data_IF_285020685991
#
_entry.id   IF_285020685991
#
_cell.length_a   1.000
_cell.length_b   1.000
_cell.length_c   1.000
_cell.angle_alpha   90.00
_cell.angle_beta   90.00
_cell.angle_gamma   90.00
#
_symmetry.space_group_name_H-M   'P 1'
#
loop_
_entity.id
_entity.type
_entity.pdbx_description
1 polymer ?
#
# COMPACT_ATOMS: atom_id res chain seq x y z
N UNK A 1 5.73 10.75 -33.32
CA UNK A 1 5.56 10.87 -32.40
C UNK A 1 7.09 11.25 -32.10
N UNK A 2 7.42 11.09 -30.52
CA UNK A 2 8.82 10.74 -29.93
C UNK A 2 9.20 9.58 -29.91
N UNK A 3 10.15 8.77 -30.41
CA UNK A 3 10.55 7.88 -30.59
C UNK A 3 12.01 7.27 -29.43
N UNK A 4 11.75 6.56 -28.75
CA UNK A 4 13.18 6.23 -27.63
C UNK A 4 13.62 4.60 -27.91
N UNK A 5 14.60 4.69 -28.10
CA UNK A 5 15.42 3.09 -28.33
C UNK A 5 15.51 2.21 -26.99
N UNK A 6 15.76 1.06 -27.65
CA UNK A 6 15.63 -0.04 -26.53
C UNK A 6 16.67 0.14 -25.05
N UNK A 7 17.70 0.92 -25.56
CA UNK A 7 18.75 1.37 -24.51
C UNK A 7 18.26 2.09 -23.75
N UNK A 8 17.45 3.02 -24.25
CA UNK A 8 16.90 4.56 -23.27
C UNK A 8 17.28 5.51 -24.62
N UNK A 9 17.99 5.64 -25.26
CA UNK A 9 18.85 6.68 -26.12
C UNK A 9 17.25 7.02 -26.75
N UNK A 10 17.49 8.93 -27.03
CA UNK A 10 15.80 9.71 -28.29
C UNK A 10 16.60 9.47 -29.04
N UNK A 11 15.35 8.55 -30.16
CA UNK A 11 16.04 8.98 -31.28
C UNK A 11 15.22 9.83 -32.20
N UNK A 12 14.77 10.55 -31.36
CA UNK A 12 14.16 12.02 -31.99
C UNK A 12 12.45 11.99 -32.78
N UNK A 13 12.16 12.41 -33.45
CA UNK A 13 10.68 12.90 -34.35
C UNK A 13 10.56 12.22 -35.21
N UNK A 14 9.94 11.07 -34.95
CA UNK A 14 9.54 10.71 -36.39
C UNK A 14 8.47 9.98 -36.50
N UNK A 15 7.62 9.61 -38.13
CA UNK A 15 6.41 9.04 -38.15
C UNK A 15 6.35 8.05 -37.94
N UNK A 16 4.76 7.49 -37.27
CA UNK A 16 4.37 6.04 -37.22
C UNK A 16 4.73 5.15 -37.68
N UNK A 17 5.04 4.95 -39.19
CA UNK A 17 5.70 3.85 -40.03
C UNK A 17 6.89 2.89 -39.80
N UNK A 18 7.84 4.65 -39.69
CA UNK A 18 9.06 4.43 -39.55
C UNK A 18 9.84 3.74 -38.23
N UNK A 19 8.38 4.43 -37.11
CA UNK A 19 9.14 3.58 -35.73
C UNK A 19 8.85 2.04 -35.85
N UNK A 20 7.36 1.54 -36.50
CA UNK A 20 7.14 0.19 -36.29
C UNK A 20 8.28 -0.41 -37.38
N UNK A 21 8.77 0.03 -38.14
CA UNK A 21 9.71 -0.47 -39.31
C UNK A 21 10.79 -0.96 -38.28
N UNK A 22 11.11 -0.16 -37.64
CA UNK A 22 12.65 0.00 -36.64
C UNK A 22 12.01 -1.03 -35.62
N UNK A 23 11.32 -0.90 -34.76
CA UNK A 23 11.07 -1.98 -34.02
C UNK A 23 10.97 -3.57 -34.36
N UNK A 24 9.80 -3.53 -35.49
CA UNK A 24 10.39 -4.83 -36.42
C UNK A 24 11.32 -5.45 -37.00
N UNK A 25 12.42 -4.25 -37.31
CA UNK A 25 13.87 -4.74 -37.35
C UNK A 25 14.84 -5.39 -36.15
N UNK A 26 14.37 -4.86 -35.19
CA UNK A 26 15.03 -5.34 -34.01
C UNK A 26 14.09 -6.30 -33.21
N UNK A 27 13.22 -6.64 -33.66
CA UNK A 27 12.27 -8.09 -33.15
C UNK A 27 11.52 -7.42 -31.83
N UNK A 28 11.36 -6.36 -31.67
CA UNK A 28 10.99 -5.73 -30.23
C UNK A 28 9.55 -5.29 -30.57
N UNK A 29 8.86 -4.78 -29.49
CA UNK A 29 7.43 -4.13 -29.70
C UNK A 29 7.67 -2.39 -29.64
N UNK A 30 6.77 -1.96 -30.16
CA UNK A 30 6.56 -0.48 -29.95
C UNK A 30 5.46 -0.21 -29.03
N UNK A 31 5.85 0.16 -28.08
CA UNK A 31 4.93 0.22 -27.01
C UNK A 31 4.70 2.11 -26.48
N UNK A 32 3.93 2.47 -25.99
CA UNK A 32 3.39 4.08 -25.80
C UNK A 32 3.32 4.32 -24.41
N UNK A 33 4.64 5.05 -23.81
CA UNK A 33 4.88 5.10 -22.87
C UNK A 33 3.86 6.33 -21.80
N UNK A 34 3.91 7.55 -22.77
CA UNK A 34 3.42 8.71 -22.50
C UNK A 34 2.54 8.88 -23.45
N UNK A 35 1.15 8.66 -23.33
CA UNK A 35 0.21 9.23 -24.55
C UNK A 35 -0.23 10.48 -24.41
N UNK A 36 -0.52 11.23 -23.25
CA UNK A 36 -0.54 12.26 -22.73
C UNK A 36 0.22 13.66 -23.21
N UNK A 37 1.79 12.92 -23.81
CA UNK A 37 2.91 14.01 -24.36
C UNK A 37 2.44 14.42 -25.39
N UNK A 38 3.02 15.99 -26.49
CA UNK A 38 2.54 16.16 -27.25
C UNK A 38 4.32 16.55 -27.71
N UNK A 39 4.76 15.93 -28.64
CA UNK A 39 4.46 14.72 -29.26
C UNK A 39 4.11 13.84 -28.48
N UNK A 40 3.32 12.49 -28.55
CA UNK A 40 3.26 11.30 -28.03
C UNK A 40 4.61 10.30 -27.78
N UNK A 41 4.93 10.12 -26.47
CA UNK A 41 6.32 9.33 -26.36
C UNK A 41 6.59 7.62 -26.36
N UNK A 42 6.80 7.29 -27.63
CA UNK A 42 6.85 5.72 -27.82
C UNK A 42 8.06 5.28 -27.38
N UNK A 43 7.87 3.78 -27.52
CA UNK A 43 9.47 3.08 -26.85
C UNK A 43 9.73 1.84 -27.33
N UNK A 44 10.89 1.44 -27.96
CA UNK A 44 10.88 -0.21 -28.24
C UNK A 44 11.57 -0.71 -27.55
N UNK A 45 10.92 -1.76 -27.11
CA UNK A 45 11.41 -2.63 -25.79
C UNK A 45 10.04 -3.97 -26.08
N UNK A 46 10.67 -4.81 -25.15
CA UNK A 46 9.87 -6.54 -24.84
C UNK A 46 8.37 -5.93 -23.88
N UNK A 47 7.67 -5.82 -24.20
CA UNK A 47 6.26 -5.60 -23.99
C UNK A 47 5.75 -6.65 -22.72
N UNK A 48 6.42 -7.90 -22.84
CA UNK A 48 6.33 -8.54 -21.53
C UNK A 48 6.61 -8.38 -20.28
N UNK A 49 8.04 -8.26 -20.90
CA UNK A 49 9.34 -7.80 -19.90
C UNK A 49 9.15 -6.26 -19.17
N UNK A 50 8.53 -5.21 -19.87
CA UNK A 50 8.00 -4.43 -19.26
C UNK A 50 6.81 -4.10 -18.52
N UNK A 51 5.96 -4.87 -18.61
CA UNK A 51 4.76 -5.36 -18.23
C UNK A 51 5.53 -6.36 -16.56
N UNK A 52 5.88 -6.91 -16.97
CA UNK A 52 6.14 -7.67 -15.18
C UNK A 52 6.84 -6.39 -14.20
N UNK A 53 8.26 -6.00 -15.08
CA UNK A 53 8.52 -4.83 -14.60
C UNK A 53 7.80 -3.93 -13.85
N UNK A 54 6.59 -3.43 -14.66
CA UNK A 54 5.21 -2.15 -13.70
C UNK A 54 5.09 -2.84 -12.99
N UNK A 55 4.41 -4.33 -13.14
CA UNK A 55 3.38 -4.83 -11.97
C UNK A 55 4.19 -5.18 -10.68
N UNK A 56 5.68 -5.28 -10.95
CA UNK A 56 6.76 -5.46 -9.39
C UNK A 56 6.39 -4.27 -8.69
N UNK A 57 6.83 -3.50 -9.64
CA UNK A 57 6.60 -1.59 -8.97
C UNK A 57 5.67 -1.37 -8.34
N UNK A 58 4.31 -1.27 -8.80
CA UNK A 58 3.28 -1.48 -8.36
C UNK A 58 3.24 -2.18 -7.36
N UNK A 59 3.57 -3.01 -6.93
CA UNK A 59 3.31 -3.96 -6.07
C UNK A 59 4.32 -3.32 -4.61
N UNK A 60 5.47 -3.42 -5.15
CA UNK A 60 6.54 -2.68 -4.27
C UNK A 60 5.78 -1.59 -4.00
N UNK A 61 5.40 -0.32 -4.31
CA UNK A 61 4.62 0.57 -4.07
C UNK A 61 3.50 0.52 -3.22
N UNK A 62 2.19 -0.31 -3.79
CA UNK A 62 1.46 -0.65 -2.86
C UNK A 62 1.87 -1.25 -1.30
N UNK A 63 2.94 -2.27 -1.14
CA UNK A 63 3.47 -2.58 0.05
C UNK A 63 4.14 -1.35 0.48
N UNK A 64 4.88 -0.28 0.22
CA UNK A 64 5.19 0.95 0.72
C UNK A 64 3.94 1.84 1.03
N UNK A 65 3.26 1.63 0.49
CA UNK A 65 1.90 2.54 0.90
C UNK A 65 1.20 2.13 1.84
N UNK A 66 0.99 2.97 3.31
CA UNK A 66 0.17 2.84 4.40
C UNK A 66 -0.79 3.38 4.25
N UNK A 67 -1.56 2.40 4.52
CA UNK A 67 -3.13 1.63 4.65
C UNK A 67 -3.53 2.67 6.29
N UNK A 68 -4.19 3.41 5.97
CA UNK A 68 -4.93 3.87 7.24
C UNK A 68 -6.02 2.84 7.64
N UNK A 69 -6.29 2.19 8.84
CA UNK A 69 -7.38 1.12 8.94
C UNK A 69 -8.04 1.57 10.27
N UNK A 70 -9.67 1.51 9.62
CA UNK A 70 -10.74 2.64 10.64
C UNK A 70 -10.39 1.53 11.69
N UNK A 71 -10.55 2.17 13.32
CA UNK A 71 -10.86 1.02 13.80
C UNK A 71 -12.36 1.73 14.88
N UNK A 72 -12.94 0.61 15.47
CA UNK A 72 -14.72 1.50 16.28
C UNK A 72 -14.21 1.10 17.93
N UNK A 73 -14.54 1.73 18.31
CA UNK A 73 -14.62 2.17 19.98
C UNK A 73 -15.95 2.40 20.52
N UNK A 74 -16.51 2.08 21.08
CA UNK A 74 -18.11 2.04 21.66
C UNK A 74 -18.37 2.42 23.23
N UNK A 75 -18.89 3.76 23.67
CA UNK A 75 -18.95 4.51 24.63
C UNK A 75 -20.31 4.16 24.78
N UNK A 76 -21.19 4.23 26.13
CA UNK A 76 -22.11 4.26 26.68
C UNK A 76 -22.37 5.63 27.84
N UNK A 77 -23.73 6.47 27.17
CA UNK A 77 -23.65 7.69 28.05
C UNK A 77 -23.43 7.49 29.66
N UNK A 78 -23.98 6.41 30.32
CA UNK A 78 -23.55 6.23 31.43
C UNK A 78 -22.16 5.78 31.84
N UNK A 79 -21.51 5.71 31.39
CA UNK A 79 -19.95 4.64 31.43
C UNK A 79 -19.21 4.91 32.72
N UNK A 80 -19.25 3.40 33.27
CA UNK A 80 -18.33 3.60 34.82
C UNK A 80 -17.00 4.07 34.65
N UNK A 81 -16.18 4.57 35.36
CA UNK A 81 -14.90 5.32 35.30
C UNK A 81 -13.82 3.94 34.50
N UNK A 82 -14.01 2.56 35.90
CA UNK A 82 -13.18 1.84 35.11
C UNK A 82 -13.33 1.39 33.57
N UNK A 83 -14.13 1.08 32.87
CA UNK A 83 -14.93 1.02 31.76
C UNK A 83 -14.46 1.95 30.83
N UNK A 84 -14.53 2.76 31.18
CA UNK A 84 -14.17 4.38 30.50
C UNK A 84 -12.37 4.03 30.34
N UNK A 85 -11.59 4.05 31.35
CA UNK A 85 -10.45 4.21 31.53
C UNK A 85 -9.62 3.24 30.40
N UNK A 86 -10.44 1.84 30.74
CA UNK A 86 -9.91 0.71 29.86
C UNK A 86 -10.21 0.81 28.78
N UNK A 87 -11.16 1.26 27.95
CA UNK A 87 -11.32 1.94 26.16
C UNK A 87 -10.42 2.79 25.59
N UNK A 88 -10.59 3.80 26.58
CA UNK A 88 -9.37 4.86 26.29
C UNK A 88 -7.96 4.51 26.17
N UNK A 89 -7.41 3.79 27.19
CA UNK A 89 -6.62 2.86 26.82
C UNK A 89 -6.39 2.47 25.28
N UNK A 90 -6.97 1.15 25.40
CA UNK A 90 -7.24 0.75 23.96
C UNK A 90 -7.26 1.53 22.51
N UNK A 91 -7.60 2.53 22.87
CA UNK A 91 -7.89 3.59 21.64
C UNK A 91 -6.69 4.73 21.57
N UNK A 92 -5.40 4.77 22.63
CA UNK A 92 -4.58 4.91 23.10
C UNK A 92 -3.61 3.71 21.61
N UNK A 93 -3.39 3.26 22.25
CA UNK A 93 -2.72 1.61 21.25
C UNK A 93 -3.08 1.72 19.95
N UNK A 94 -4.83 1.87 19.73
CA UNK A 94 -5.06 2.10 18.25
C UNK A 94 -4.26 3.05 17.60
N UNK A 95 -4.16 4.40 18.05
CA UNK A 95 -3.94 5.54 17.52
C UNK A 95 -2.40 5.50 17.58
N UNK A 96 -1.38 5.52 18.61
CA UNK A 96 -0.21 4.66 18.57
C UNK A 96 0.31 3.82 17.01
N UNK A 97 -0.77 2.67 17.56
CA UNK A 97 -0.38 1.66 16.12
C UNK A 97 -0.40 2.21 14.46
N UNK A 98 -0.69 3.76 14.78
CA UNK A 98 -1.13 4.35 13.34
C UNK A 98 -2.39 3.79 12.83
N UNK A 99 -3.45 3.80 13.54
CA UNK A 99 -4.90 3.76 13.23
C UNK A 99 -5.61 4.80 13.40
N UNK A 100 -6.85 5.34 12.41
CA UNK A 100 -7.74 6.37 12.46
C UNK A 100 -8.89 5.12 13.72
N UNK A 101 -9.58 6.18 14.93
CA UNK A 101 -10.53 5.57 15.20
C UNK A 101 -11.89 6.41 15.38
N UNK A 102 -12.63 5.44 14.97
CA UNK A 102 -14.10 6.07 15.22
C UNK A 102 -14.20 5.93 16.53
N UNK A 103 -14.70 6.92 17.67
CA UNK A 103 -15.20 6.96 18.85
C UNK A 103 -16.79 7.15 18.58
N UNK A 104 -17.56 6.52 19.65
CA UNK A 104 -18.95 7.06 19.40
C UNK A 104 -19.78 6.19 20.29
N UNK A 105 -20.62 7.21 20.69
CA UNK A 105 -21.65 6.38 21.45
C UNK A 105 -22.97 6.29 21.47
N UNK A 106 -23.74 5.48 21.60
CA UNK A 106 -24.58 5.25 21.56
C UNK A 106 -25.96 5.59 22.33
N UNK A 107 -26.90 6.03 22.21
CA UNK A 107 -27.80 6.16 23.02
C UNK A 107 -29.37 5.48 22.94
N UNK A 108 -29.74 4.89 23.76
CA UNK A 108 -30.89 3.87 24.02
C UNK A 108 -32.08 5.00 24.38
N UNK A 109 -33.23 4.60 23.98
CA UNK A 109 -34.42 5.12 24.34
C UNK A 109 -34.30 6.36 24.67
N UNK A 110 -34.61 6.64 26.32
CA UNK A 110 -34.74 8.12 26.92
C UNK A 110 -33.48 8.77 26.96
N UNK A 111 -32.64 7.70 26.99
CA UNK A 111 -31.10 9.31 26.61
C UNK A 111 -30.76 9.63 25.75
N UNK A 112 -31.39 9.58 24.72
CA UNK A 112 -31.75 10.58 23.14
C UNK A 112 -32.43 12.17 24.03
N UNK A 113 -33.10 11.99 24.81
CA UNK A 113 -33.18 13.63 25.42
C UNK A 113 -32.24 13.96 26.01
N UNK A 114 -30.65 13.63 26.39
CA UNK A 114 -29.55 14.11 27.14
C UNK A 114 -28.46 13.81 26.34
N UNK A 115 -28.50 14.02 25.40
CA UNK A 115 -27.28 14.01 24.03
C UNK A 115 -25.75 14.97 24.49
N UNK A 116 -26.00 15.49 25.68
CA UNK A 116 -25.37 15.99 26.15
C UNK A 116 -24.07 15.34 27.25
N UNK A 117 -24.81 14.17 27.72
CA UNK A 117 -23.70 13.16 28.58
C UNK A 117 -22.83 12.79 27.33
N UNK A 118 -23.15 12.19 26.27
CA UNK A 118 -22.31 11.45 25.33
C UNK A 118 -20.95 12.37 24.62
N UNK A 119 -21.73 13.91 24.69
CA UNK A 119 -20.60 14.90 23.94
C UNK A 119 -19.90 14.82 25.18
N UNK A 120 -19.88 15.29 26.59
CA UNK A 120 -19.42 15.38 27.68
C UNK A 120 -18.22 14.28 27.43
N UNK A 121 -18.56 12.77 27.15
CA UNK A 121 -17.50 11.71 27.28
C UNK A 121 -16.60 11.72 25.88
N UNK A 122 -17.54 12.08 24.42
CA UNK A 122 -16.34 12.58 23.69
C UNK A 122 -15.46 13.53 23.83
N UNK A 123 -15.54 14.66 24.53
CA UNK A 123 -15.49 15.73 24.67
C UNK A 123 -13.51 15.45 25.47
N UNK A 124 -13.93 14.74 26.89
CA UNK A 124 -12.98 14.14 27.91
C UNK A 124 -12.21 12.93 26.91
N UNK A 125 -12.67 12.33 26.37
CA UNK A 125 -11.73 11.37 25.20
C UNK A 125 -10.91 12.32 24.56
N UNK A 126 -11.01 13.54 23.93
CA UNK A 126 -10.33 14.51 23.34
C UNK A 126 -9.47 15.11 23.87
N UNK A 127 -9.99 15.45 25.38
CA UNK A 127 -8.80 15.83 26.03
C UNK A 127 -7.60 14.61 26.69
N UNK A 128 -7.92 13.81 26.98
CA UNK A 128 -7.18 12.19 27.42
C UNK A 128 -6.12 11.91 26.32
N UNK A 129 -6.28 12.62 24.96
CA UNK A 129 -5.71 12.09 24.00
C UNK A 129 -5.06 12.96 23.03
N UNK A 130 -5.31 14.26 23.63
CA UNK A 130 -4.83 15.44 22.87
C UNK A 130 -2.81 15.32 22.26
N UNK A 131 -2.43 14.58 23.27
CA UNK A 131 -1.26 14.10 23.22
C UNK A 131 -0.38 13.57 22.01
N UNK A 132 -1.43 12.39 21.77
CA UNK A 132 -1.54 11.26 20.70
C UNK A 132 -1.98 11.48 19.52
N UNK A 133 -3.47 12.64 19.45
CA UNK A 133 -4.38 12.21 18.74
C UNK A 133 -5.26 13.58 18.04
N UNK A 134 -4.90 14.09 16.84
CA UNK A 134 -6.25 15.25 16.46
C UNK A 134 -7.36 14.49 16.00
N UNK A 135 -8.62 15.21 16.65
CA UNK A 135 -10.01 15.24 15.76
C UNK A 135 -10.12 15.85 14.63
N UNK A 136 -10.39 14.95 13.20
CA UNK A 136 -10.33 14.64 11.98
C UNK A 136 -12.15 15.86 11.28
N UNK A 137 -13.08 14.76 12.52
CA UNK A 137 -14.48 14.82 12.35
C UNK A 137 -14.71 15.29 13.79
N UNK A 138 -15.10 16.37 13.89
CA UNK A 138 -15.73 16.91 15.23
C UNK A 138 -16.89 16.00 15.60
N UNK A 139 -17.44 15.66 16.78
CA UNK A 139 -18.98 14.57 17.47
C UNK A 139 -19.68 15.56 16.45
N UNK A 140 -20.19 14.38 15.66
CA UNK A 140 -21.54 14.66 15.08
C UNK A 140 -22.82 13.70 15.52
N UNK A 141 -23.98 13.93 15.26
CA UNK A 141 -24.99 12.97 15.38
C UNK A 141 -25.58 12.43 14.66
N UNK A 142 -25.55 11.33 14.24
CA UNK A 142 -26.52 10.39 12.90
C UNK A 142 -27.13 9.22 13.75
N UNK A 143 -28.50 9.50 13.72
CA UNK A 143 -29.68 8.88 14.31
C UNK A 143 -29.21 8.65 15.96
N UNK A 144 -28.82 7.41 16.16
CA UNK A 144 -29.03 7.00 17.51
C UNK A 144 -27.30 7.11 18.09
N UNK A 145 -26.60 7.39 17.34
CA UNK A 145 -25.26 7.36 17.41
C UNK A 145 -24.94 9.05 17.40
N UNK A 146 -23.71 9.09 18.14
CA UNK A 146 -23.16 10.87 18.31
C UNK A 146 -21.63 9.95 17.82
N UNK A 147 -20.52 10.03 17.20
CA UNK A 147 -19.37 9.42 16.61
C UNK A 147 -18.29 10.87 16.44
N UNK A 148 -17.28 10.83 16.68
CA UNK A 148 -16.34 11.13 16.02
C UNK A 148 -14.70 10.87 15.29
N UNK A 149 -14.33 11.05 14.75
CA UNK A 149 -12.89 10.45 14.35
C UNK A 149 -12.34 10.92 14.67
N UNK A 150 -10.99 10.35 15.08
CA UNK A 150 -9.66 10.86 15.49
C UNK A 150 -9.01 9.96 14.91
N UNK A 151 -7.59 10.93 14.27
CA UNK A 151 -6.14 10.36 13.54
C UNK A 151 -4.96 10.55 15.06
N UNK A 152 -4.31 9.73 13.97
CA UNK A 152 -2.78 10.23 15.10
C UNK A 152 -2.30 11.12 14.49
N UNK A 153 -1.59 11.95 15.18
CA UNK A 153 -0.36 13.29 15.15
C UNK A 153 0.43 12.83 14.21
N UNK A 154 0.68 13.59 13.24
CA UNK A 154 2.13 13.17 12.59
C UNK A 154 3.59 12.89 12.89
N UNK A 155 3.53 13.55 14.21
CA UNK A 155 4.80 12.92 14.95
C UNK A 155 4.78 11.68 15.30
N UNK A 156 3.45 11.28 15.74
CA UNK A 156 3.27 9.57 16.11
C UNK A 156 3.31 8.75 14.87
N UNK A 157 2.53 9.20 13.62
CA UNK A 157 3.27 8.75 12.14
C UNK A 157 4.78 8.44 11.90
N UNK A 158 5.49 9.55 12.17
CA UNK A 158 7.08 9.72 11.79
C UNK A 158 7.63 8.32 12.82
N UNK A 159 7.38 8.65 14.13
CA UNK A 159 8.35 7.71 14.83
C UNK A 159 7.67 6.08 14.96
N UNK A 160 6.23 5.56 13.96
CA UNK A 160 6.09 4.42 13.29
C UNK A 160 6.77 4.21 12.24
N UNK A 161 6.67 5.06 11.27
CA UNK A 161 7.55 5.04 10.07
C UNK A 161 8.90 4.64 10.35
N UNK A 162 9.55 5.28 11.34
CA UNK A 162 11.05 5.16 11.83
C UNK A 162 11.30 3.70 12.20
N UNK A 163 10.78 2.99 13.12
CA UNK A 163 10.64 1.95 13.45
C UNK A 163 10.17 0.71 12.82
N UNK A 164 9.43 0.82 11.63
CA UNK A 164 8.93 0.16 10.75
C UNK A 164 9.86 -0.19 9.48
N UNK A 165 11.21 0.96 9.53
CA UNK A 165 12.56 0.91 8.40
C UNK A 165 13.44 0.10 9.15
N UNK A 166 13.61 0.57 9.99
CA UNK A 166 14.45 0.01 11.49
C UNK A 166 14.39 -1.36 11.44
N UNK A 167 13.43 -2.27 11.81
CA UNK A 167 12.46 -3.59 11.59
C UNK A 167 12.99 -4.19 10.48
N UNK A 168 12.79 -3.17 9.16
CA UNK A 168 12.99 -3.80 7.49
C UNK A 168 13.93 -4.22 7.64
N UNK A 169 15.11 -3.27 7.76
CA UNK A 169 16.44 -3.46 8.16
C UNK A 169 17.54 -4.60 8.35
N UNK A 170 16.88 -5.40 9.71
CA UNK A 170 17.11 -6.59 10.43
C UNK A 170 16.61 -7.72 9.29
N UNK A 171 15.77 -7.66 8.74
CA UNK A 171 14.67 -9.27 8.32
C UNK A 171 15.34 -8.99 6.67
N UNK A 172 16.25 -8.26 6.60
CA UNK A 172 17.20 -8.70 5.21
C UNK A 172 17.70 -9.62 5.30
N UNK A 173 17.61 -11.20 5.22
CA UNK A 173 18.43 -12.23 4.64
C UNK A 173 19.54 -11.94 4.31
N UNK A 174 20.79 -11.80 4.64
CA UNK A 174 22.23 -11.69 3.42
C UNK A 174 21.54 -13.00 2.29
N UNK A 175 21.57 -12.56 1.47
CA UNK A 175 21.73 -13.35 0.21
C UNK A 175 23.30 -13.83 -0.19
N UNK A 176 23.92 -14.71 0.47
CA UNK A 176 25.23 -15.37 0.13
C UNK A 176 24.91 -15.56 -1.23
N UNK A 177 25.97 -14.97 -1.71
CA UNK A 177 26.52 -14.97 -2.96
C UNK A 177 25.99 -16.72 -3.32
N UNK A 178 25.41 -17.23 -4.08
CA UNK A 178 25.37 -18.85 -4.90
C UNK A 178 26.29 -18.36 -6.21
N UNK A 179 27.11 -19.05 -6.00
CA UNK A 179 28.40 -18.88 -7.13
C UNK A 179 27.42 -20.17 -7.98
N UNK A 180 27.94 -19.47 -9.50
CA UNK A 180 27.21 -20.11 -10.38
C UNK A 180 28.30 -21.55 -10.61
N UNK A 181 27.18 -22.55 -10.35
CA UNK A 181 27.50 -24.26 -10.39
C UNK A 181 28.43 -24.34 -11.97
N UNK A 182 29.85 -24.89 -11.92
CA UNK A 182 29.82 -25.35 -13.69
C UNK A 182 29.15 -26.94 -13.89
N UNK A 183 28.18 -26.85 -15.40
CA UNK A 183 28.01 -27.38 -16.09
C UNK A 183 28.32 -28.97 -16.18
N UNK A 184 27.65 -29.98 -15.65
CA UNK A 184 27.95 -30.89 -15.89
C UNK A 184 28.51 -31.89 -17.56
N UNK A 185 28.87 -32.46 -17.65
CA UNK A 185 29.15 -32.64 -19.41
C UNK A 185 28.26 -34.03 -19.48
N UNK A 186 27.52 -33.53 -20.50
CA UNK A 186 26.70 -34.42 -21.03
C UNK A 186 27.38 -35.52 -22.14
N UNK A 187 27.50 -37.06 -21.45
CA UNK A 187 27.98 -38.00 -21.66
C UNK A 187 26.97 -38.59 -22.73
N UNK A 188 27.53 -38.26 -24.08
CA UNK A 188 26.88 -39.11 -25.09
C UNK A 188 26.88 -40.82 -24.98
N UNK A 189 26.43 -41.44 -25.12
CA UNK A 189 25.69 -43.12 -25.03
C UNK A 189 25.01 -43.50 -26.05
N UNK A 190 25.56 -43.69 -27.57
CA UNK A 190 24.90 -44.24 -28.56
C UNK A 190 24.81 -45.91 -28.35
N UNK A 191 23.47 -46.41 -29.05
CA UNK A 191 23.20 -48.20 -29.14
C UNK A 191 22.18 -48.47 -28.11
N UNK A 192 21.04 -49.08 -28.74
CA UNK A 192 21.05 -50.00 -29.81
C UNK A 192 19.59 -50.39 -29.99
N UNK A 193 19.17 -50.89 -31.37
CA UNK A 193 17.68 -51.31 -31.90
C UNK A 193 17.96 -52.62 -31.06
N UNK A 194 16.49 -52.96 -30.95
CA UNK A 194 15.92 -54.07 -31.30
C UNK A 194 14.36 -54.43 -31.26
N UNK A 195 14.03 -54.57 -32.61
CA UNK A 195 12.67 -55.07 -33.06
C UNK A 195 12.31 -56.56 -31.62
N UNK A 196 10.73 -56.28 -31.68
CA UNK A 196 9.99 -57.28 -31.91
C UNK A 196 8.50 -57.11 -32.24
N UNK A 197 8.03 -58.14 -33.04
CA UNK A 197 6.74 -57.65 -33.39
C UNK A 197 5.33 -58.07 -32.74
N UNK A 198 4.21 -57.73 -31.99
CA UNK A 198 2.93 -58.88 -32.00
C UNK A 198 2.03 -57.78 -31.92
#
# INVERSE_FOLDING_TARGET
MRLIGPDGEQIGIIPTSEAFNKARELGLDLVEVAPTSRPPVCRILDFGKYKYELSKKDKLSKKKQHTFQLKEMRYRPKIDEHDYRFKTKHVREFLESGSKVRVFVMFRGREMTRKEFGRKILDRVTEDLKDIALVDVAPKMDGRTMSMIMSPLAEVMRKLQESRVATTEIERPKRESEEPMPASPVESDSASVEKIDK
#
